data_IF_189838734016
#
_entry.id   IF_189838734016
#
_cell.length_a   1.000
_cell.length_b   1.000
_cell.length_c   1.000
_cell.angle_alpha   90.00
_cell.angle_beta   90.00
_cell.angle_gamma   90.00
#
_symmetry.space_group_name_H-M   'P 1'
#
loop_
_entity.id
_entity.type
_entity.pdbx_description
1 polymer ?
#
# COMPACT_ATOMS: atom_id res chain seq x y z
N UNK A 1 1.35 -25.05 -4.48
CA UNK A 1 1.18 -24.37 -4.38
C UNK A 1 1.20 -22.68 -5.18
N UNK A 2 2.45 -23.10 -5.21
CA UNK A 2 3.51 -22.04 -5.98
C UNK A 2 3.36 -21.83 -7.66
N UNK A 3 2.19 -22.53 -8.29
CA UNK A 3 2.43 -22.20 -9.75
C UNK A 3 1.50 -21.36 -10.28
N UNK A 4 0.99 -20.84 -8.93
CA UNK A 4 -0.19 -19.45 -9.04
C UNK A 4 0.40 -18.51 -9.00
N UNK A 5 2.05 -17.80 -8.39
CA UNK A 5 2.13 -16.93 -7.84
C UNK A 5 3.43 -16.46 -9.55
N UNK A 6 3.75 -17.29 -10.10
CA UNK A 6 4.35 -17.51 -11.32
C UNK A 6 3.24 -16.31 -12.51
N UNK A 7 2.48 -16.58 -12.19
CA UNK A 7 1.46 -15.53 -13.15
C UNK A 7 0.82 -14.36 -13.09
N UNK A 8 1.60 -13.86 -11.85
CA UNK A 8 1.30 -12.73 -11.17
C UNK A 8 2.18 -11.74 -11.93
N UNK A 9 1.90 -10.69 -12.65
CA UNK A 9 2.42 -9.54 -13.52
C UNK A 9 3.08 -9.07 -12.45
N UNK A 10 4.02 -8.30 -12.05
CA UNK A 10 4.61 -7.65 -10.85
C UNK A 10 5.39 -6.14 -11.55
N UNK A 11 4.87 -5.08 -11.47
CA UNK A 11 5.60 -3.82 -12.10
C UNK A 11 6.18 -3.26 -10.30
N UNK A 12 7.45 -3.35 -10.51
CA UNK A 12 8.31 -2.36 -9.54
C UNK A 12 8.43 -0.72 -9.81
N UNK A 13 7.84 0.16 -8.78
CA UNK A 13 8.14 1.32 -8.67
C UNK A 13 9.42 1.82 -7.74
N UNK A 14 10.36 2.47 -8.29
CA UNK A 14 11.43 3.17 -7.79
C UNK A 14 10.77 3.96 -6.39
N UNK A 15 11.37 3.75 -5.27
CA UNK A 15 10.93 4.07 -3.94
C UNK A 15 11.75 5.85 -3.91
N UNK A 16 12.50 5.95 -4.44
CA UNK A 16 13.45 7.42 -4.11
C UNK A 16 12.87 8.50 -4.67
N UNK A 17 11.69 8.26 -5.69
CA UNK A 17 11.19 9.59 -5.92
C UNK A 17 10.10 10.27 -4.63
N UNK A 18 9.63 8.95 -3.92
CA UNK A 18 8.84 9.19 -2.97
C UNK A 18 9.07 9.34 -1.69
N UNK A 19 9.96 9.29 -1.29
CA UNK A 19 10.47 9.54 0.14
C UNK A 19 10.31 10.86 0.43
N UNK A 20 10.41 11.68 -0.07
CA UNK A 20 9.66 13.39 0.98
C UNK A 20 8.33 12.86 1.63
N UNK A 21 7.26 12.48 0.06
CA UNK A 21 5.55 12.06 0.58
C UNK A 21 5.97 10.82 1.76
N UNK A 22 6.91 9.75 2.03
CA UNK A 22 6.79 9.02 2.54
C UNK A 22 7.29 9.64 4.08
N UNK A 23 8.14 10.87 3.93
CA UNK A 23 8.13 11.12 5.44
C UNK A 23 7.18 12.34 6.20
N UNK A 24 6.92 12.33 5.52
CA UNK A 24 5.67 13.66 5.40
C UNK A 24 4.73 12.47 6.80
N UNK A 25 3.94 11.07 6.11
CA UNK A 25 3.66 10.43 7.13
C UNK A 25 3.94 9.90 8.03
N UNK A 26 5.42 10.01 8.63
CA UNK A 26 6.32 9.11 9.28
C UNK A 26 5.40 9.20 11.02
N UNK A 27 4.42 10.00 11.58
CA UNK A 27 3.75 10.19 12.49
C UNK A 27 2.42 9.38 12.81
N UNK A 28 2.13 8.68 11.31
CA UNK A 28 0.96 7.65 11.69
C UNK A 28 1.51 6.58 11.04
N UNK A 29 2.41 6.02 10.50
CA UNK A 29 2.95 5.30 9.80
C UNK A 29 4.42 4.51 9.64
N UNK A 30 4.58 3.36 10.05
CA UNK A 30 6.12 2.86 9.37
C UNK A 30 6.19 3.50 8.14
N UNK A 31 7.53 3.14 8.12
CA UNK A 31 8.11 3.67 6.48
C UNK A 31 7.60 2.64 5.80
N UNK A 32 7.55 1.38 5.50
CA UNK A 32 7.12 0.62 5.14
C UNK A 32 5.85 0.83 4.51
N UNK A 33 4.65 0.83 5.78
CA UNK A 33 3.34 1.32 5.17
C UNK A 33 3.03 2.79 4.72
N UNK A 34 4.03 3.54 4.80
CA UNK A 34 3.52 4.93 4.15
C UNK A 34 4.10 4.58 3.02
N UNK A 35 4.79 3.72 3.13
CA UNK A 35 5.43 3.69 1.32
C UNK A 35 4.24 3.10 0.41
N UNK A 36 3.64 2.27 0.75
CA UNK A 36 2.34 1.42 -0.16
C UNK A 36 1.23 2.71 -0.08
N UNK A 37 0.81 3.59 1.07
CA UNK A 37 -0.24 4.88 1.08
C UNK A 37 0.37 5.93 -0.25
N UNK A 38 1.72 5.69 -0.39
CA UNK A 38 2.02 6.91 -0.98
C UNK A 38 1.97 6.57 -2.68
N UNK A 39 2.77 4.98 -2.58
CA UNK A 39 2.13 4.19 -3.98
C UNK A 39 0.68 4.33 -4.44
N UNK A 40 -0.22 3.75 -3.50
CA UNK A 40 -1.74 4.00 -3.98
C UNK A 40 -1.91 5.20 -4.08
N UNK A 41 -1.96 6.44 -3.48
CA UNK A 41 -2.11 7.74 -3.96
C UNK A 41 -1.29 8.09 -5.52
N UNK A 42 -0.23 7.90 -5.67
CA UNK A 42 0.30 7.94 -7.14
C UNK A 42 -0.15 7.54 -8.34
N UNK A 43 -0.66 6.20 -8.23
CA UNK A 43 -1.38 5.17 -9.20
C UNK A 43 -2.69 5.87 -8.93
N UNK A 44 -3.46 6.51 -8.30
CA UNK A 44 -5.05 6.37 -8.24
C UNK A 44 -5.62 5.22 -7.87
N UNK A 45 -5.05 4.33 -7.70
CA UNK A 45 -5.55 2.94 -7.17
C UNK A 45 -5.23 2.52 -5.67
N UNK A 46 -6.26 1.24 -5.82
CA UNK A 46 -6.70 1.02 -4.11
C UNK A 46 -5.63 0.31 -3.77
N UNK A 47 -5.58 0.67 -2.44
CA UNK A 47 -4.73 -0.31 -1.27
C UNK A 47 -5.09 -1.12 -0.83
N UNK A 48 -4.97 -2.80 -1.13
CA UNK A 48 -5.77 -3.53 -1.11
C UNK A 48 -4.46 -4.40 0.62
N UNK A 49 -5.38 -4.57 1.65
CA UNK A 49 -4.04 -5.25 2.64
C UNK A 49 -5.00 -6.23 3.61
N UNK A 50 -4.48 -7.03 4.31
CA UNK A 50 -5.10 -7.96 4.97
C UNK A 50 -4.65 -7.16 6.77
N UNK A 51 -4.16 -6.24 7.06
CA UNK A 51 -3.95 -5.13 7.88
C UNK A 51 -5.01 -3.90 8.25
N UNK A 52 -5.93 -4.32 9.07
CA UNK A 52 -6.90 -3.83 9.59
C UNK A 52 -6.67 -2.05 9.86
N UNK A 53 -5.52 -1.75 9.97
CA UNK A 53 -5.14 -0.74 10.58
C UNK A 53 -4.43 0.22 9.40
N UNK A 54 -4.23 -0.07 8.19
CA UNK A 54 -4.41 0.75 7.34
C UNK A 54 -5.54 1.77 6.75
N UNK A 55 -6.61 1.43 7.07
CA UNK A 55 -8.20 1.50 7.21
C UNK A 55 -7.81 3.44 7.26
N UNK A 56 -7.00 3.67 8.24
CA UNK A 56 -7.12 4.82 8.39
C UNK A 56 -6.36 6.13 7.52
N UNK A 57 -5.38 5.17 6.53
CA UNK A 57 -4.72 5.69 5.25
C UNK A 57 -6.18 6.58 4.74
N UNK A 58 -7.29 6.10 4.40
CA UNK A 58 -8.56 6.76 3.68
C UNK A 58 -8.28 8.52 3.99
N UNK A 59 -8.01 8.85 5.17
CA UNK A 59 -7.93 10.25 6.03
C UNK A 59 -7.27 10.88 5.20
N UNK A 60 -5.85 9.99 4.69
CA UNK A 60 -5.17 10.84 3.81
C UNK A 60 -5.36 10.88 2.08
N UNK A 61 -6.87 10.61 2.12
CA UNK A 61 -7.24 9.85 0.17
C UNK A 61 -7.26 9.00 -0.42
N UNK A 62 -6.96 7.71 -0.04
CA UNK A 62 -6.54 6.43 -0.41
C UNK A 62 -7.66 5.87 -0.15
N UNK A 63 -8.27 5.03 -1.44
CA UNK A 63 -9.25 4.27 -1.21
C UNK A 63 -8.26 2.75 -0.66
N UNK A 64 -8.76 2.29 0.59
CA UNK A 64 -8.25 1.26 1.09
C UNK A 64 -9.39 0.17 1.61
N UNK A 65 -8.83 -1.31 1.12
CA UNK A 65 -9.39 -2.38 1.20
C UNK A 65 -9.32 -3.60 1.74
N UNK A 66 -9.73 -3.90 2.91
CA UNK A 66 -9.36 -4.96 3.92
C UNK A 66 -9.43 -5.80 3.33
N UNK A 67 -8.66 -7.31 3.05
CA UNK A 67 -9.29 -8.50 3.28
C UNK A 67 -9.07 -9.12 3.56
N UNK A 68 -10.18 -9.58 4.50
CA UNK A 68 -9.95 -10.82 5.63
C UNK A 68 -10.06 -12.42 4.53
N UNK A 69 -9.13 -13.29 5.07
CA UNK A 69 -9.12 -14.42 4.63
C UNK A 69 -10.09 -15.40 4.52
N UNK A 70 -10.65 -15.56 3.65
CA UNK A 70 -11.37 -17.35 3.70
C UNK A 70 -11.03 -18.01 4.47
N UNK A 71 -12.30 -18.57 5.39
CA UNK A 71 -11.75 -19.24 6.31
C UNK A 71 -11.26 -20.86 6.01
#
# INVERSE_FOLDING_TARGET
>A
MTEGFRAIRIERYPISTMMRAVLDLRAHYTAYDAVYVVLAQALAAPLISADAKLLEARKVGVDVRVMQPSP
#
